data_IF_278365663477
#
_entry.id   IF_278365663477
#
_cell.length_a   1.000
_cell.length_b   1.000
_cell.length_c   1.000
_cell.angle_alpha   90.00
_cell.angle_beta   90.00
_cell.angle_gamma   90.00
#
_symmetry.space_group_name_H-M   'P 1'
#
loop_
_entity.id
_entity.type
_entity.pdbx_description
1 polymer ?
#
# COMPACT_ATOMS: atom_id res chain seq x y z
N UNK A 1 20.70 -20.92 -14.18
CA UNK A 1 19.01 -21.17 -13.27
C UNK A 1 18.68 -20.04 -13.58
N UNK A 2 17.57 -20.66 -14.01
CA UNK A 2 16.24 -19.22 -14.09
C UNK A 2 15.63 -18.97 -12.52
N UNK A 3 15.40 -17.54 -12.43
CA UNK A 3 14.98 -17.53 -11.13
C UNK A 3 13.98 -17.28 -10.98
N UNK A 4 12.71 -18.42 -10.76
CA UNK A 4 11.57 -18.23 -10.66
C UNK A 4 11.17 -17.12 -10.15
N UNK A 5 10.84 -15.73 -10.85
CA UNK A 5 10.41 -14.92 -10.56
C UNK A 5 8.93 -14.92 -8.90
N UNK A 6 9.12 -14.48 -8.01
CA UNK A 6 8.26 -14.40 -6.81
C UNK A 6 7.69 -14.00 -7.42
N UNK A 7 6.23 -13.70 -8.13
CA UNK A 7 5.46 -13.23 -8.25
C UNK A 7 5.13 -13.00 -6.88
N UNK A 8 4.74 -11.75 -6.43
CA UNK A 8 4.04 -11.58 -4.84
C UNK A 8 2.72 -12.31 -5.48
N UNK A 9 2.08 -12.65 -4.48
CA UNK A 9 0.58 -14.22 -4.86
C UNK A 9 -0.34 -12.69 -5.56
N UNK A 10 -0.52 -13.22 -7.07
CA UNK A 10 -1.35 -12.03 -7.71
C UNK A 10 -2.10 -11.50 -7.06
N UNK A 11 -1.85 -10.21 -6.39
CA UNK A 11 -3.60 -9.40 -5.81
C UNK A 11 -4.55 -9.58 -6.53
N UNK A 12 -5.47 -10.43 -5.87
CA UNK A 12 -6.90 -11.07 -6.48
C UNK A 12 -8.08 -9.43 -7.88
N UNK A 13 -7.37 -10.48 -8.90
CA UNK A 13 -6.93 -9.69 -9.96
C UNK A 13 -8.17 -8.29 -9.87
N UNK A 14 -7.72 -7.08 -10.63
CA UNK A 14 -8.17 -5.80 -10.53
C UNK A 14 -9.08 -6.55 -12.07
N UNK A 15 -9.77 -7.18 -12.12
CA UNK A 15 -10.80 -7.32 -12.71
C UNK A 15 -11.11 -5.87 -13.57
N UNK A 16 -10.37 -5.24 -14.40
CA UNK A 16 -10.80 -3.65 -14.86
C UNK A 16 -12.45 -3.57 -15.04
N UNK A 17 -12.58 -2.83 -14.10
CA UNK A 17 -13.87 -2.11 -14.59
C UNK A 17 -14.16 -0.93 -15.43
N UNK A 18 -13.48 -1.03 -16.32
CA UNK A 18 -14.10 -0.39 -17.92
C UNK A 18 -12.65 -1.02 -18.26
N UNK A 19 -12.84 -1.22 -19.72
CA UNK A 19 -11.84 -0.44 -20.62
C UNK A 19 -11.01 0.29 -20.86
N UNK A 20 -11.09 1.54 -19.99
CA UNK A 20 -9.63 2.46 -19.47
C UNK A 20 -9.16 1.82 -18.65
N UNK A 21 -9.39 1.33 -17.48
CA UNK A 21 -8.71 0.88 -16.48
C UNK A 21 -7.96 -0.59 -16.77
N UNK A 22 -8.54 -0.99 -18.15
CA UNK A 22 -7.45 -2.17 -18.97
C UNK A 22 -6.55 -1.95 -19.11
N UNK A 23 -6.74 -0.75 -20.00
CA UNK A 23 -5.52 0.06 -20.78
C UNK A 23 -4.42 0.29 -20.11
N UNK A 24 -5.22 1.06 -18.70
CA UNK A 24 -4.27 2.04 -17.95
C UNK A 24 -3.28 1.01 -17.01
N UNK A 25 -3.89 -0.35 -16.74
CA UNK A 25 -3.12 -1.45 -15.84
C UNK A 25 -2.66 -2.38 -17.08
N UNK A 26 -2.41 -2.34 -17.88
CA UNK A 26 -1.82 -3.09 -19.36
C UNK A 26 -0.23 -3.48 -18.84
N UNK A 27 0.34 -4.56 -18.82
CA UNK A 27 2.39 -4.47 -19.23
C UNK A 27 2.33 -3.75 -19.87
N UNK A 28 3.72 -2.43 -19.52
CA UNK A 28 4.56 -2.18 -20.57
C UNK A 28 5.03 -2.75 -21.32
N UNK A 29 5.20 -2.55 -22.59
CA UNK A 29 6.44 -2.91 -23.92
C UNK A 29 8.01 -2.38 -23.75
N UNK A 30 8.09 -2.68 -22.32
CA UNK A 30 9.73 -2.69 -21.83
C UNK A 30 10.72 -3.77 -22.08
N UNK A 31 11.89 -3.17 -22.45
CA UNK A 31 13.15 -4.12 -22.71
C UNK A 31 13.65 -4.74 -21.35
N UNK A 32 14.07 -6.10 -21.19
CA UNK A 32 14.80 -6.04 -19.76
C UNK A 32 15.78 -5.46 -19.17
N UNK A 33 16.23 -4.77 -20.36
CA UNK A 33 17.07 -3.79 -19.67
C UNK A 33 16.70 -2.41 -18.86
N UNK A 34 15.70 -2.02 -19.31
CA UNK A 34 14.47 -1.12 -18.77
C UNK A 34 14.25 -1.64 -17.18
N UNK A 35 14.61 -0.43 -15.78
CA UNK A 35 14.70 -0.68 -14.84
C UNK A 35 13.95 0.98 -14.52
N UNK A 36 13.12 0.40 -13.74
CA UNK A 36 12.70 1.96 -12.96
C UNK A 36 12.93 1.96 -11.20
N UNK A 37 13.56 3.36 -11.26
CA UNK A 37 14.16 3.98 -10.13
C UNK A 37 12.72 4.50 -9.25
N UNK A 38 12.65 3.93 -8.38
CA UNK A 38 11.36 4.93 -7.18
C UNK A 38 12.08 5.45 -6.06
N UNK A 39 12.08 6.64 -6.25
CA UNK A 39 12.22 7.32 -4.41
C UNK A 39 11.04 8.29 -3.86
N UNK A 40 11.46 8.51 -2.66
CA UNK A 40 10.44 9.72 -1.83
C UNK A 40 10.65 10.83 -2.26
N UNK A 41 10.46 11.84 -2.39
CA UNK A 41 10.51 13.43 -2.09
C UNK A 41 10.68 13.69 -0.62
N UNK A 42 11.89 13.81 0.01
CA UNK A 42 12.06 14.39 1.11
C UNK A 42 12.11 15.58 1.14
N UNK A 43 10.32 16.17 2.00
CA UNK A 43 10.21 17.88 1.93
C UNK A 43 11.39 18.04 2.67
N UNK A 44 12.52 17.79 3.44
CA UNK A 44 13.39 18.41 4.06
C UNK A 44 15.01 18.10 3.21
N UNK A 45 15.11 18.30 2.68
CA UNK A 45 16.51 18.47 1.86
C UNK A 45 16.39 19.62 0.95
N UNK A 46 15.60 20.66 0.92
CA UNK A 46 15.67 22.03 0.70
C UNK A 46 16.31 23.14 1.71
N UNK A 47 17.72 23.00 1.13
CA UNK A 47 18.51 23.91 2.10
C UNK A 47 18.03 25.50 1.00
N UNK A 48 17.22 26.13 2.24
CA UNK A 48 16.95 27.55 0.76
C UNK A 48 15.39 27.50 1.63
N UNK A 49 15.79 28.80 2.46
CA UNK A 49 14.86 29.03 3.72
C UNK A 49 13.55 29.73 3.18
N UNK A 50 12.43 29.47 3.33
CA UNK A 50 10.99 29.86 2.96
C UNK A 50 10.68 28.71 3.84
N UNK A 51 9.48 28.68 4.76
CA UNK A 51 8.71 27.72 5.13
C UNK A 51 7.36 28.22 4.95
N UNK A 52 7.03 27.66 3.73
CA UNK A 52 5.51 27.27 3.12
C UNK A 52 5.12 25.16 3.28
N UNK A 53 4.77 24.87 5.08
CA UNK A 53 4.54 23.74 5.30
C UNK A 53 3.44 24.04 4.05
N UNK A 54 3.16 23.76 2.97
CA UNK A 54 2.45 22.75 2.43
C UNK A 54 2.24 21.17 2.58
N UNK A 55 1.75 20.80 2.83
CA UNK A 55 1.09 19.35 3.67
C UNK A 55 1.49 18.97 2.03
N UNK A 56 3.03 18.82 1.68
CA UNK A 56 2.73 18.03 0.58
C UNK A 56 2.74 16.79 -0.07
N UNK A 57 1.59 16.16 0.18
CA UNK A 57 1.54 14.83 -0.27
C UNK A 57 2.28 14.19 -0.70
N UNK A 58 2.93 13.19 -0.01
CA UNK A 58 3.58 12.06 -0.28
C UNK A 58 4.02 12.34 -1.93
N UNK A 59 5.22 12.04 -2.65
CA UNK A 59 5.26 12.16 -4.05
C UNK A 59 6.24 11.25 -4.33
N UNK A 60 6.37 10.28 -5.50
CA UNK A 60 7.24 9.38 -5.56
C UNK A 60 8.26 10.32 -7.01
N UNK A 61 9.20 10.36 -6.62
CA UNK A 61 10.36 10.48 -7.69
C UNK A 61 10.94 9.06 -8.59
N UNK A 62 10.58 9.16 -9.46
CA UNK A 62 10.84 8.40 -10.36
C UNK A 62 11.46 8.66 -11.59
N UNK A 63 12.34 7.61 -12.03
CA UNK A 63 12.64 7.67 -12.91
C UNK A 63 13.42 6.60 -13.63
N UNK A 64 13.41 6.28 -15.00
CA UNK A 64 13.23 5.36 -16.19
C UNK A 64 14.85 5.08 -16.44
N UNK A 65 15.24 3.88 -16.25
CA UNK A 65 16.61 4.01 -16.28
C UNK A 65 17.62 2.59 -17.53
N UNK A 66 18.54 2.70 -17.73
CA UNK A 66 18.89 1.09 -18.51
C UNK A 66 20.47 0.63 -18.09
N UNK A 67 19.97 -0.26 -17.50
CA UNK A 67 21.53 -0.84 -16.77
C UNK A 67 22.16 -1.79 -18.12
N UNK A 68 21.98 -1.79 -19.23
CA UNK A 68 22.73 -2.12 -19.80
C UNK A 68 24.09 -0.98 -20.68
N UNK A 69 25.70 -1.61 -20.27
CA UNK A 69 26.43 -0.83 -21.12
C UNK A 69 25.98 -0.30 -22.50
N UNK A 70 26.05 0.97 -23.21
CA UNK A 70 26.19 1.50 -24.53
C UNK A 70 27.17 0.49 -24.90
N UNK A 71 26.89 -0.54 -26.66
CA UNK A 71 28.19 -0.77 -27.33
C UNK A 71 28.72 1.09 -27.96
N UNK A 72 30.02 0.53 -27.33
CA UNK A 72 30.96 1.40 -27.56
C UNK A 72 31.02 2.36 -28.81
N UNK A 73 30.26 1.94 -29.91
CA UNK A 73 29.85 2.17 -31.09
C UNK A 73 28.61 3.29 -31.37
N UNK A 74 27.89 3.19 -30.17
CA UNK A 74 26.76 4.51 -30.32
C UNK A 74 26.91 5.20 -29.43
N UNK A 75 27.42 5.64 -28.75
CA UNK A 75 27.92 7.41 -28.02
C UNK A 75 29.73 7.02 -28.20
N UNK A 76 30.10 8.30 -28.77
CA UNK A 76 31.16 9.07 -28.49
C UNK A 76 31.77 9.41 -27.19
N UNK A 77 31.13 8.94 -25.84
CA UNK A 77 31.64 9.44 -24.68
C UNK A 77 32.87 8.21 -24.20
N UNK A 78 33.66 8.59 -23.84
CA UNK A 78 34.70 7.94 -23.20
C UNK A 78 34.85 7.83 -21.84
N UNK A 79 33.52 7.75 -21.59
CA UNK A 79 33.63 7.42 -20.24
C UNK A 79 33.18 5.83 -19.96
N UNK A 80 34.50 5.36 -19.23
CA UNK A 80 34.52 3.74 -19.05
C UNK A 80 33.59 3.85 -17.71
N UNK A 81 32.63 3.96 -18.23
CA UNK A 81 31.64 3.56 -16.91
C UNK A 81 31.43 1.94 -16.64
N UNK A 82 31.63 1.18 -15.48
CA UNK A 82 31.76 0.29 -15.50
C UNK A 82 29.96 -0.30 -15.33
N UNK A 83 29.93 -1.68 -15.09
CA UNK A 83 28.51 -1.92 -14.91
C UNK A 83 28.33 -1.41 -13.63
N UNK A 84 26.55 -1.04 -13.36
CA UNK A 84 26.47 -0.96 -11.80
C UNK A 84 26.33 -1.67 -11.40
N UNK A 85 27.19 -1.64 -9.74
CA UNK A 85 26.84 -2.69 -9.40
C UNK A 85 25.00 -2.45 -8.76
N UNK A 86 24.52 -3.47 -8.71
CA UNK A 86 23.21 -3.28 -7.86
C UNK A 86 23.10 -4.88 -7.09
N UNK A 87 22.55 -4.34 -5.90
CA UNK A 87 22.05 -5.77 -4.67
C UNK A 87 20.61 -5.93 -5.48
N UNK A 88 19.44 -6.85 -6.00
CA UNK A 88 19.21 -7.67 -5.75
C UNK A 88 18.29 -8.14 -4.80
N UNK A 89 16.95 -7.73 -4.38
CA UNK A 89 17.02 -8.62 -2.89
C UNK A 89 15.26 -8.91 -3.31
N UNK A 90 14.41 -9.63 -2.66
CA UNK A 90 13.18 -10.40 -2.85
C UNK A 90 12.20 -8.97 -3.14
N UNK A 91 12.58 -7.92 -2.48
CA UNK A 91 11.71 -6.77 -2.55
C UNK A 91 11.92 -5.49 -3.13
N UNK A 92 12.76 -5.71 -3.73
CA UNK A 92 13.47 -4.63 -5.14
C UNK A 92 14.89 -4.79 -5.15
N UNK A 93 15.35 -3.80 -5.74
CA UNK A 93 17.31 -3.81 -6.10
C UNK A 93 17.44 -2.27 -5.86
N UNK A 94 19.14 -2.09 -5.00
CA UNK A 94 19.65 -1.21 -4.67
C UNK A 94 21.19 -0.75 -5.27
N UNK A 95 21.53 0.02 -5.83
CA UNK A 95 23.15 0.61 -5.84
C UNK A 95 23.65 0.28 -4.88
N UNK A 96 24.94 0.27 -5.27
CA UNK A 96 26.22 0.02 -4.20
C UNK A 96 26.80 0.99 -5.03
N UNK A 97 27.43 1.91 -5.63
CA UNK A 97 27.75 2.90 -6.06
C UNK A 97 27.33 4.17 -7.05
N UNK A 98 27.68 5.30 -6.81
CA UNK A 98 26.85 6.66 -7.59
C UNK A 98 28.00 6.35 -9.53
N UNK A 99 26.97 6.05 -10.53
CA UNK A 99 27.38 6.34 -11.69
C UNK A 99 26.88 5.78 -13.23
N UNK A 100 26.37 7.04 -13.77
CA UNK A 100 26.04 6.54 -15.42
C UNK A 100 25.01 5.75 -16.38
N UNK A 101 24.28 6.47 -16.58
CA UNK A 101 23.09 5.82 -17.31
C UNK A 101 23.00 5.69 -18.86
N UNK A 102 22.41 4.70 -19.52
CA UNK A 102 21.95 4.81 -20.43
C UNK A 102 20.31 5.40 -20.65
N UNK A 103 20.52 6.06 -21.83
CA UNK A 103 19.08 6.14 -22.42
C UNK A 103 17.69 5.26 -21.78
N UNK A 104 16.77 4.94 -21.42
CA UNK A 104 15.89 3.78 -21.30
C UNK A 104 14.96 3.77 -22.58
N UNK A 105 14.17 2.92 -23.53
CA UNK A 105 13.59 2.52 -24.15
C UNK A 105 12.53 3.45 -23.75
N UNK A 106 11.69 4.63 -25.16
CA UNK A 106 10.97 5.57 -25.15
C UNK A 106 9.92 5.20 -24.03
N UNK A 107 9.21 3.45 -24.46
CA UNK A 107 8.02 3.52 -23.58
C UNK A 107 8.20 3.37 -21.73
N UNK A 108 9.69 3.03 -21.91
CA UNK A 108 9.71 3.25 -20.27
C UNK A 108 10.16 4.78 -19.73
N UNK A 109 10.41 5.68 -20.69
CA UNK A 109 10.94 7.66 -20.13
C UNK A 109 9.74 8.01 -20.41
N UNK A 110 8.25 7.62 -20.96
CA UNK A 110 7.38 8.59 -22.00
C UNK A 110 6.23 7.89 -21.39
N UNK A 111 5.92 6.47 -22.34
CA UNK A 111 4.96 6.51 -22.56
C UNK A 111 3.64 6.04 -21.60
N UNK A 112 4.12 5.01 -20.52
CA UNK A 112 3.78 4.62 -19.48
C UNK A 112 2.94 5.77 -18.44
N UNK A 113 4.05 6.98 -17.86
CA UNK A 113 3.49 8.08 -17.71
C UNK A 113 2.18 8.84 -17.72
N UNK A 114 2.04 8.45 -18.83
CA UNK A 114 0.85 9.20 -19.57
C UNK A 114 -0.43 8.73 -18.85
N UNK A 115 -0.36 7.68 -18.51
CA UNK A 115 -1.66 6.68 -17.75
C UNK A 115 -1.69 7.41 -16.33
N UNK A 116 -0.50 8.07 -15.69
CA UNK A 116 -0.62 8.72 -14.06
C UNK A 116 -1.42 10.03 -14.38
N UNK A 117 -2.60 10.39 -14.16
CA UNK A 117 -3.27 11.96 -14.24
C UNK A 117 -2.36 12.64 -13.20
N UNK A 118 -1.62 12.37 -12.18
CA UNK A 118 -1.08 13.26 -11.55
C UNK A 118 0.16 13.01 -11.34
N UNK A 119 0.73 13.70 -12.39
CA UNK A 119 2.39 13.84 -12.87
C UNK A 119 3.36 14.78 -12.86
N UNK A 120 4.22 15.32 -13.00
CA UNK A 120 5.10 16.55 -13.23
C UNK A 120 6.25 15.35 -13.98
N UNK A 121 6.92 16.26 -15.27
CA UNK A 121 8.11 15.84 -15.44
C UNK A 121 9.21 17.29 -15.01
N UNK A 122 10.39 16.56 -14.45
CA UNK A 122 11.31 17.27 -13.77
C UNK A 122 12.70 17.79 -14.57
N UNK A 123 12.50 17.00 -15.87
CA UNK A 123 13.91 17.14 -16.70
C UNK A 123 14.70 15.92 -16.60
N UNK A 124 15.28 15.51 -17.90
CA UNK A 124 16.05 14.18 -18.23
C UNK A 124 15.32 12.94 -17.88
N UNK A 125 13.93 12.80 -18.51
CA UNK A 125 13.18 11.33 -18.05
C UNK A 125 12.99 11.72 -16.92
N UNK A 126 13.13 12.25 -15.48
CA UNK A 126 12.93 12.30 -14.25
C UNK A 126 11.07 13.02 -14.11
N UNK A 127 10.17 11.95 -13.38
CA UNK A 127 9.20 12.29 -13.10
C UNK A 127 8.98 12.71 -11.61
N UNK A 128 8.01 13.61 -11.16
CA UNK A 128 7.42 13.82 -9.84
C UNK A 128 5.83 13.31 -10.00
N UNK A 129 5.19 12.13 -9.31
CA UNK A 129 4.24 11.25 -9.51
C UNK A 129 3.59 11.62 -8.04
N UNK A 130 1.87 11.45 -7.82
CA UNK A 130 1.66 11.79 -6.53
C UNK A 130 1.77 10.08 -6.06
N UNK A 131 1.77 10.34 -4.76
CA UNK A 131 2.12 9.11 -3.96
C UNK A 131 0.91 8.08 -2.92
N UNK A 132 -0.31 8.17 -4.64
CA UNK A 132 -1.31 7.66 -4.56
C UNK A 132 -1.40 5.55 -4.78
N UNK A 133 -2.67 4.85 -4.08
CA UNK A 133 -2.38 3.80 -4.48
C UNK A 133 -2.74 3.89 -6.52
N UNK A 134 -3.50 4.35 -6.60
CA UNK A 134 -3.71 4.12 -7.73
C UNK A 134 -2.51 4.19 -8.50
N UNK A 135 -1.33 5.32 -8.57
CA UNK A 135 0.55 5.08 -9.13
C UNK A 135 0.39 4.26 -8.38
N UNK A 136 0.55 3.56 -7.45
CA UNK A 136 1.27 2.04 -6.99
C UNK A 136 1.25 1.36 -7.77
N UNK A 137 -0.14 0.98 -8.00
CA UNK A 137 -0.93 0.09 -9.33
C UNK A 137 -0.64 -0.04 -10.72
N UNK A 138 -0.33 1.27 -10.99
CA UNK A 138 -0.08 1.26 -12.13
C UNK A 138 1.37 1.39 -12.37
N UNK A 139 2.35 1.56 -11.50
CA UNK A 139 3.96 1.12 -11.53
C UNK A 139 4.13 -1.03 -11.35
N UNK A 140 2.98 -1.16 -10.32
CA UNK A 140 3.26 -2.94 -9.96
C UNK A 140 3.06 -3.70 -11.13
N UNK A 141 1.83 -2.86 -12.42
CA UNK A 141 1.51 -3.60 -13.15
C UNK A 141 1.92 -3.23 -14.68
N UNK A 142 2.31 -2.01 -14.98
CA UNK A 142 3.17 -1.62 -16.04
C UNK A 142 4.67 -2.44 -15.87
N UNK A 143 5.28 -2.18 -14.79
CA UNK A 143 6.43 -3.07 -14.63
C UNK A 143 6.95 -4.19 -14.10
N UNK A 144 7.51 -4.86 -14.42
CA UNK A 144 7.92 -6.35 -13.93
C UNK A 144 8.45 -6.01 -12.18
N UNK A 145 8.33 -6.52 -11.04
CA UNK A 145 8.83 -6.45 -9.96
C UNK A 145 10.38 -6.25 -9.91
N UNK A 146 10.95 -7.23 -10.47
CA UNK A 146 12.03 -7.55 -10.68
C UNK A 146 12.76 -5.89 -11.42
N UNK A 147 12.43 -5.51 -11.89
CA UNK A 147 12.95 -4.01 -12.51
C UNK A 147 12.50 -2.71 -12.14
N UNK A 148 12.40 -3.39 -10.46
CA UNK A 148 12.31 -2.29 -9.66
C UNK A 148 13.35 -2.09 -8.86
N UNK A 149 13.70 -0.52 -8.86
CA UNK A 149 14.96 0.02 -7.98
C UNK A 149 14.59 0.77 -6.69
N UNK A 150 14.89 0.72 -5.49
CA UNK A 150 14.12 1.62 -4.72
C UNK A 150 15.39 2.10 -3.99
N UNK A 151 15.25 3.98 -4.21
CA UNK A 151 16.54 4.33 -3.82
C UNK A 151 16.12 4.50 -2.14
N UNK A 152 15.74 4.11 -1.58
CA UNK A 152 15.50 4.34 0.00
C UNK A 152 14.24 3.51 0.19
N UNK A 153 14.31 3.23 1.34
CA UNK A 153 13.64 1.92 2.52
C UNK A 153 12.47 2.65 2.27
N UNK A 154 12.12 4.09 2.50
CA UNK A 154 10.97 5.04 3.02
C UNK A 154 10.24 4.84 1.51
N UNK A 155 10.46 5.04 0.16
CA UNK A 155 10.46 4.66 -0.69
C UNK A 155 9.60 3.36 -0.51
N UNK A 156 10.47 2.20 -0.91
CA UNK A 156 9.79 1.12 -0.88
C UNK A 156 8.76 0.60 0.31
N UNK A 157 8.77 1.02 1.26
CA UNK A 157 7.46 1.25 2.67
C UNK A 157 6.45 1.42 2.21
N UNK A 158 6.83 2.88 1.42
CA UNK A 158 5.25 3.75 0.81
C UNK A 158 4.65 3.14 -0.15
N UNK A 159 5.02 2.45 -0.77
CA UNK A 159 5.10 1.58 -2.26
C UNK A 159 4.39 0.40 -1.29
N UNK A 160 4.57 -0.36 -0.82
CA UNK A 160 4.06 -1.37 -0.13
C UNK A 160 3.21 -1.05 0.87
N UNK A 161 3.09 0.05 1.57
CA UNK A 161 2.04 -0.11 1.92
C UNK A 161 0.40 0.69 1.43
N UNK A 162 0.78 1.33 0.30
CA UNK A 162 -0.02 1.65 -0.90
C UNK A 162 -0.95 0.59 -1.38
N UNK A 163 -0.19 -0.24 -1.83
CA UNK A 163 -0.78 -2.00 -2.29
C UNK A 163 -1.60 -2.40 -1.18
N UNK A 164 -0.72 -2.70 -0.65
CA UNK A 164 -1.56 -3.24 0.91
C UNK A 164 -2.96 -2.22 1.01
N UNK A 165 -2.83 -0.80 1.17
CA UNK A 165 -4.13 -0.85 1.81
C UNK A 165 -5.05 -0.96 0.48
N UNK A 166 -4.85 -0.57 -0.98
CA UNK A 166 -5.71 -1.16 -2.21
C UNK A 166 -6.42 -2.47 -1.97
N UNK A 167 -5.62 -2.91 -1.45
CA UNK A 167 -6.09 -4.45 -1.77
C UNK A 167 -6.78 -4.49 -0.20
N UNK A 168 -6.65 -4.05 0.91
CA UNK A 168 -7.59 -3.95 2.18
C UNK A 168 -8.95 -3.76 1.55
N UNK A 169 -9.01 -2.44 1.04
CA UNK A 169 -9.86 -1.76 0.62
C UNK A 169 -10.58 -2.06 -0.66
N UNK A 170 -10.33 -3.10 -1.66
CA UNK A 170 -11.04 -3.35 -2.47
C UNK A 170 -11.42 -4.74 -1.73
N UNK A 171 -10.96 -5.43 -1.14
CA UNK A 171 -11.59 -6.95 0.12
C UNK A 171 -12.41 -6.14 0.40
N UNK A 172 -12.62 -5.17 1.39
CA UNK A 172 -13.78 -4.66 1.88
C UNK A 172 -14.74 -4.22 1.26
N UNK A 173 -14.48 -3.55 0.34
CA UNK A 173 -15.44 -3.44 -0.53
C UNK A 173 -16.46 -5.09 -1.34
N UNK A 174 -15.80 -5.85 -1.68
CA UNK A 174 -16.64 -6.69 -1.81
C UNK A 174 -17.14 -7.73 -0.92
N UNK A 175 -16.80 -7.35 0.41
CA UNK A 175 -17.18 -8.00 1.42
C UNK A 175 -18.99 -7.25 2.04
N UNK A 176 -18.56 -6.07 1.84
CA UNK A 176 -19.82 -4.92 1.73
C UNK A 176 -20.69 -5.24 0.84
N UNK A 177 -20.44 -5.59 -0.47
CA UNK A 177 -21.38 -5.68 -1.59
C UNK A 177 -21.62 -7.29 -1.75
N UNK A 178 -21.46 -8.17 -1.31
CA UNK A 178 -21.73 -9.36 -1.23
C UNK A 178 -22.90 -9.42 -0.34
N UNK A 179 -22.68 -8.84 1.26
CA UNK A 179 -23.86 -8.75 2.01
C UNK A 179 -24.83 -8.26 2.09
N UNK A 180 -24.47 -7.07 0.81
CA UNK A 180 -26.13 -6.28 0.44
C UNK A 180 -26.40 -6.71 -0.53
N UNK A 181 -26.28 -7.72 -1.76
CA UNK A 181 -26.81 -8.61 -3.01
C UNK A 181 -27.24 -9.64 -2.47
N UNK A 182 -26.39 -10.68 -1.66
CA UNK A 182 -27.10 -11.64 -1.57
C UNK A 182 -27.27 -12.45 0.13
N UNK A 183 -26.87 -11.10 0.49
CA UNK A 183 -27.00 -11.41 2.44
C UNK A 183 -25.87 -12.36 2.76
N UNK A 184 -24.36 -12.10 2.14
CA UNK A 184 -23.86 -13.60 2.69
C UNK A 184 -23.25 -12.56 3.97
N UNK A 185 -22.62 -13.69 5.01
CA UNK A 185 -21.96 -13.27 5.97
C UNK A 185 -20.72 -13.45 6.03
N UNK A 186 -19.39 -12.74 5.87
CA UNK A 186 -18.06 -13.54 5.88
C UNK A 186 -17.81 -14.82 7.28
N UNK A 187 -16.90 -15.20 7.33
CA UNK A 187 -16.97 -16.12 8.59
C UNK A 187 -16.05 -15.20 9.21
N UNK A 188 -16.22 -15.50 10.71
CA UNK A 188 -15.25 -15.02 11.85
C UNK A 188 -14.04 -15.19 11.30
N UNK A 189 -12.78 -14.89 12.15
CA UNK A 189 -11.66 -15.02 12.17
C UNK A 189 -11.92 -16.68 13.00
N UNK A 190 -10.82 -17.50 13.43
CA UNK A 190 -10.84 -18.59 14.38
C UNK A 190 -10.56 -18.03 15.93
N UNK A 191 -9.91 -17.16 16.44
CA UNK A 191 -9.77 -16.36 17.25
C UNK A 191 -10.13 -15.62 17.85
N UNK A 192 -11.45 -15.08 17.08
CA UNK A 192 -13.22 -14.26 17.35
C UNK A 192 -14.03 -15.50 18.18
N UNK A 193 -14.19 -14.21 19.78
CA UNK A 193 -14.81 -15.19 21.25
C UNK A 193 -16.35 -14.43 20.65
N UNK A 194 -16.89 -14.91 20.50
CA UNK A 194 -18.59 -14.31 20.34
C UNK A 194 -19.15 -14.51 21.62
N UNK A 195 -20.15 -13.41 21.97
CA UNK A 195 -20.50 -13.13 23.43
C UNK A 195 -22.05 -13.70 23.66
N UNK A 196 -21.30 -14.44 24.09
CA UNK A 196 -22.54 -15.86 25.16
C UNK A 196 -23.80 -15.34 24.69
N UNK A 197 -24.32 -14.24 25.22
CA UNK A 197 -25.95 -13.24 25.92
C UNK A 197 -25.95 -12.00 24.45
N UNK A 198 -24.97 -11.74 23.67
CA UNK A 198 -25.33 -10.55 23.14
C UNK A 198 -24.05 -10.62 22.11
N UNK A 199 -24.59 -11.76 21.18
CA UNK A 199 -23.69 -12.12 19.48
C UNK A 199 -23.59 -10.88 18.71
N UNK A 200 -22.79 -10.47 17.95
CA UNK A 200 -22.77 -9.58 16.71
C UNK A 200 -23.99 -9.77 16.40
N UNK A 201 -24.56 -8.92 15.43
CA UNK A 201 -25.73 -9.40 14.63
C UNK A 201 -24.74 -9.26 12.94
N UNK A 202 -25.76 -9.68 12.26
CA UNK A 202 -24.92 -10.32 10.96
C UNK A 202 -24.23 -9.25 10.18
N UNK A 203 -25.31 -8.09 9.88
CA UNK A 203 -24.58 -6.40 9.40
C UNK A 203 -22.97 -6.20 10.28
N UNK A 204 -23.30 -6.74 11.85
CA UNK A 204 -22.16 -5.89 12.67
C UNK A 204 -21.20 -6.68 12.42
N UNK A 205 -21.16 -8.06 12.45
CA UNK A 205 -19.98 -9.20 12.02
C UNK A 205 -19.54 -8.65 10.33
N UNK A 206 -20.48 -7.98 9.83
CA UNK A 206 -19.82 -7.92 8.58
C UNK A 206 -18.92 -6.30 8.68
N UNK A 207 -19.78 -5.47 9.11
CA UNK A 207 -19.01 -4.12 10.07
C UNK A 207 -17.85 -4.33 10.81
N UNK A 208 -17.28 -5.25 11.55
CA UNK A 208 -16.47 -6.03 12.30
C UNK A 208 -15.15 -6.45 11.30
N UNK A 209 -15.45 -7.24 10.35
CA UNK A 209 -14.28 -8.12 9.85
C UNK A 209 -13.98 -6.60 8.62
N UNK A 210 -14.68 -6.23 8.34
CA UNK A 210 -13.96 -5.04 7.30
C UNK A 210 -13.32 -4.14 7.94
N UNK A 211 -13.24 -3.75 9.46
CA UNK A 211 -12.43 -3.17 10.18
C UNK A 211 -11.14 -3.83 10.89
N UNK A 212 -11.25 -5.29 10.82
CA UNK A 212 -9.97 -6.06 10.81
C UNK A 212 -8.82 -5.44 9.44
N UNK A 213 -7.49 -5.27 10.69
CA UNK A 213 -6.20 -5.17 9.15
C UNK A 213 -6.71 -3.56 8.64
N UNK A 214 -7.43 -2.82 9.08
CA UNK A 214 -7.37 -1.73 8.59
C UNK A 214 -7.02 -0.60 9.49
N UNK A 215 -5.58 -0.20 9.14
CA UNK A 215 -5.31 0.59 10.82
C UNK A 215 -6.15 2.01 10.84
N UNK A 216 -6.86 2.78 9.93
CA UNK A 216 -7.72 3.64 10.16
C UNK A 216 -8.85 3.05 8.93
N UNK A 217 -10.47 3.19 9.68
CA UNK A 217 -11.53 2.72 9.63
C UNK A 217 -12.94 3.93 10.10
N UNK A 218 -13.80 3.89 9.57
CA UNK A 218 -15.38 4.46 9.61
C UNK A 218 -16.44 3.78 9.74
N UNK A 219 -17.19 3.77 10.51
CA UNK A 219 -18.38 3.19 10.68
C UNK A 219 -19.70 3.98 10.23
N UNK A 220 -19.73 3.85 8.89
CA UNK A 220 -21.21 4.53 8.79
C UNK A 220 -22.51 4.23 8.76
N UNK A 221 -22.37 3.35 9.82
CA UNK A 221 -23.61 2.98 10.43
C UNK A 221 -24.88 3.84 10.87
N UNK A 222 -26.03 3.27 11.31
CA UNK A 222 -27.01 4.41 11.54
C UNK A 222 -26.96 4.83 13.03
N UNK A 223 -27.17 5.56 13.64
CA UNK A 223 -27.46 5.85 15.47
C UNK A 223 -28.29 4.29 15.99
N UNK A 224 -28.08 3.50 16.97
CA UNK A 224 -28.70 2.67 17.39
C UNK A 224 -28.58 0.61 16.80
N UNK A 225 -27.88 1.17 15.96
CA UNK A 225 -27.52 -0.16 14.87
C UNK A 225 -26.26 -0.64 16.01
N UNK A 226 -25.61 -0.50 17.01
CA UNK A 226 -24.41 -1.02 18.04
C UNK A 226 -23.13 -1.00 16.82
N UNK A 227 -23.13 -0.15 16.44
CA UNK A 227 -21.59 1.14 16.37
C UNK A 227 -20.60 0.60 17.34
N UNK A 228 -21.12 0.78 18.63
CA UNK A 228 -20.26 0.48 19.84
C UNK A 228 -19.28 -1.02 20.45
N UNK A 229 -20.45 -2.26 19.59
CA UNK A 229 -20.49 -3.05 20.02
C UNK A 229 -19.24 -3.75 19.02
N UNK A 230 -19.64 -3.47 17.65
CA UNK A 230 -18.36 -2.95 16.75
C UNK A 230 -17.09 -3.22 16.94
N UNK A 231 -17.28 -1.76 17.77
CA UNK A 231 -15.94 -1.10 17.96
C UNK A 231 -14.83 -2.15 19.56
N UNK A 232 -15.65 -2.60 20.45
CA UNK A 232 -15.77 -3.34 21.28
C UNK A 232 -15.14 -4.57 20.95
N UNK A 233 -16.29 -5.42 20.02
CA UNK A 233 -15.46 -6.62 19.65
C UNK A 233 -13.91 -6.67 18.63
N UNK A 234 -13.42 -5.09 18.13
CA UNK A 234 -12.07 -5.39 17.75
C UNK A 234 -11.40 -4.90 19.14
N UNK A 235 -11.92 -4.27 19.79
CA UNK A 235 -10.72 -3.81 20.74
C UNK A 235 -10.18 -5.51 21.62
N UNK A 236 -11.50 -5.88 21.95
CA UNK A 236 -11.40 -7.32 22.40
C UNK A 236 -10.39 -8.19 21.38
N UNK A 237 -10.48 -8.50 20.61
CA UNK A 237 -9.83 -9.38 19.97
C UNK A 237 -8.47 -8.95 19.29
N UNK A 238 -7.87 -7.66 19.03
CA UNK A 238 -6.79 -6.89 19.15
C UNK A 238 -6.23 -7.39 20.83
N UNK A 239 -6.82 -6.97 21.73
CA UNK A 239 -6.35 -7.28 23.08
C UNK A 239 -5.72 -8.94 22.98
N UNK A 240 -6.52 -9.65 22.27
CA UNK A 240 -6.22 -11.22 22.84
C UNK A 240 -5.15 -11.43 21.68
N UNK A 241 -5.29 -10.94 21.04
CA UNK A 241 -3.70 -11.16 19.80
C UNK A 241 -2.61 -11.24 20.24
N UNK A 242 -2.59 -9.89 21.14
CA UNK A 242 -1.52 -9.17 21.46
C UNK A 242 -0.87 -9.94 22.83
N UNK A 243 -2.35 -10.28 23.63
CA UNK A 243 -1.51 -10.92 24.77
C UNK A 243 -0.94 -12.33 24.59
N UNK A 244 -1.47 -12.92 23.56
CA UNK A 244 -1.24 -14.36 22.64
C UNK A 244 -0.16 -14.61 22.33
N UNK A 245 0.81 -13.17 22.10
CA UNK A 245 2.50 -13.25 21.26
C UNK A 245 3.51 -14.31 21.82
N UNK A 246 4.06 -15.09 20.91
CA UNK A 246 4.92 -15.88 21.18
C UNK A 246 6.10 -15.68 22.21
N UNK A 247 6.24 -16.83 23.03
CA UNK A 247 6.78 -16.15 24.11
C UNK A 247 6.34 -16.04 25.76
N UNK A 248 5.20 -16.01 25.68
CA UNK A 248 4.69 -16.15 26.95
C UNK A 248 5.12 -13.87 27.59
N UNK A 249 5.39 -13.66 26.92
CA UNK A 249 5.42 -12.13 26.86
C UNK A 249 4.51 -11.34 26.38
N UNK A 250 3.18 -11.88 26.93
CA UNK A 250 1.50 -10.74 26.34
C UNK A 250 1.62 -9.59 26.53
N UNK A 251 1.79 -8.54 26.01
CA UNK A 251 1.72 -7.02 26.37
C UNK A 251 0.41 -6.33 26.34
N UNK A 252 0.37 -5.27 27.29
CA UNK A 252 -0.91 -4.91 27.54
C UNK A 252 -1.41 -4.03 26.07
N UNK A 253 -2.54 -4.29 26.10
CA UNK A 253 -3.31 -3.44 24.91
C UNK A 253 -4.12 -2.37 25.38
N UNK A 254 -3.93 -1.29 24.77
CA UNK A 254 -4.24 0.02 25.15
C UNK A 254 -5.19 0.39 24.45
N UNK A 255 -6.39 1.01 24.81
CA UNK A 255 -6.95 1.93 23.43
C UNK A 255 -7.94 3.23 23.96
N UNK A 256 -7.65 4.12 23.65
CA UNK A 256 -8.56 5.34 23.18
C UNK A 256 -8.95 5.51 22.86
N UNK A 257 -10.14 5.70 23.58
CA UNK A 257 -11.26 6.20 23.29
C UNK A 257 -12.08 8.06 23.16
N UNK A 258 -11.98 8.64 22.35
CA UNK A 258 -12.63 9.70 21.82
C UNK A 258 -13.54 9.87 21.84
N UNK A 259 -14.29 10.81 22.63
CA UNK A 259 -16.52 11.25 22.47
C UNK A 259 -16.52 11.99 22.96
N UNK A 260 -17.91 12.64 22.93
CA UNK A 260 -18.44 13.73 23.55
C UNK A 260 -18.32 13.63 25.29
N UNK A 261 -18.37 14.46 25.78
CA UNK A 261 -18.92 14.28 27.24
C UNK A 261 -19.71 13.58 27.72
N UNK A 262 -21.18 13.66 26.77
CA UNK A 262 -22.48 12.93 27.23
C UNK A 262 -22.75 11.71 26.91
N UNK A 263 -21.59 11.06 26.10
CA UNK A 263 -21.43 9.48 25.75
C UNK A 263 -20.29 8.48 26.67
N UNK A 264 -19.49 9.69 27.48
CA UNK A 264 -18.29 9.05 28.23
C UNK A 264 -18.70 7.39 28.89
N UNK A 265 -19.89 8.08 30.50
CA UNK A 265 -20.58 6.98 30.97
C UNK A 265 -21.28 5.97 30.19
N UNK A 266 -21.71 5.63 28.80
CA UNK A 266 -22.96 4.75 27.27
C UNK A 266 -21.27 3.64 27.40
N UNK A 267 -20.24 4.74 26.97
CA UNK A 267 -18.56 3.46 26.68
C UNK A 267 -18.55 3.04 27.81
N UNK A 268 -18.19 3.45 28.79
CA UNK A 268 -18.13 2.66 30.12
C UNK A 268 -19.24 1.62 30.46
N UNK A 269 -20.56 1.57 30.52
CA UNK A 269 -21.53 0.26 30.01
C UNK A 269 -21.62 -0.31 29.43
N UNK A 270 -21.20 0.30 28.28
CA UNK A 270 -20.85 -1.11 26.50
C UNK A 270 -19.74 -1.95 26.77
N UNK A 271 -18.90 -1.32 27.69
CA UNK A 271 -17.43 -2.64 27.61
C UNK A 271 -17.75 -3.24 28.81
N UNK A 272 -18.63 -2.78 29.66
CA UNK A 272 -18.86 -3.73 30.88
C UNK A 272 -20.36 -4.88 30.17
N UNK A 273 -20.85 -4.52 29.29
CA UNK A 273 -22.35 -5.20 28.78
C UNK A 273 -21.39 -6.28 27.47
N UNK A 274 -20.58 -5.70 26.80
CA UNK A 274 -20.22 -6.02 25.53
C UNK A 274 -18.84 -6.96 25.50
N UNK A 275 -17.69 -7.09 26.15
CA UNK A 275 -16.57 -7.42 26.29
C UNK A 275 -16.67 -8.68 26.91
N UNK A 276 -15.90 -9.51 25.93
CA UNK A 276 -15.73 -11.00 25.59
C UNK A 276 -14.49 -11.45 26.35
N UNK A 277 -13.02 -10.55 26.20
CA UNK A 277 -12.50 -10.97 27.40
C UNK A 277 -12.21 -10.15 28.60
N UNK A 278 -11.86 -10.63 29.95
CA UNK A 278 -11.78 -10.53 31.04
C UNK A 278 -10.03 -9.57 31.21
#
# INVERSE_FOLDING_TARGET
MTQTETKIPAFPILEPLSKATAMALAPGKLLETDFLEIDVCDSNTGRGGGAHIEDDMMHFLVQAVCLRRCPADILPSVDSAADPKYVQTPNGAFYQDDIHYHYPSWNASSSWFQRIPERKQMGYGKWKLAGTDYTALIIHHVWPHSNLIFKSEAAQVLYTYLLKRFYVQSRSAIIAAKFKLTGEVPAMPDDFIDHSKLPLTDYQKVAFIISINNPAYALFMEQGTGKTAVVIARICLEAARKRATKNGQGSMYRALIICPQQVRLNWQREFTRFATSD
#
